data_IF_082456585340
#
_entry.id   IF_082456585340
#
_cell.length_a   1.000
_cell.length_b   1.000
_cell.length_c   1.000
_cell.angle_alpha   90.00
_cell.angle_beta   90.00
_cell.angle_gamma   90.00
#
_symmetry.space_group_name_H-M   'P 1'
#
loop_
_entity.id
_entity.type
_entity.pdbx_description
1 polymer ?
#
# COMPACT_ATOMS: atom_id res chain seq x y z
N UNK A 1 4.45 9.50 -22.28
CA UNK A 1 5.42 8.74 -21.04
C UNK A 1 5.20 7.36 -20.86
N UNK A 2 5.99 6.57 -20.75
CA UNK A 2 6.06 4.92 -20.27
C UNK A 2 4.94 5.08 -19.32
N UNK A 3 4.50 5.47 -18.24
CA UNK A 3 4.02 5.92 -17.29
C UNK A 3 1.93 5.91 -17.66
N UNK A 4 1.84 6.47 -18.72
CA UNK A 4 0.69 6.61 -19.37
C UNK A 4 0.61 5.15 -20.26
N UNK A 5 1.42 4.86 -20.30
CA UNK A 5 1.04 3.41 -21.21
C UNK A 5 0.88 2.19 -19.98
N UNK A 6 1.85 2.15 -18.69
CA UNK A 6 1.21 1.29 -18.12
C UNK A 6 0.00 1.56 -17.27
N UNK A 7 -0.36 2.63 -17.26
CA UNK A 7 -1.92 3.04 -16.31
C UNK A 7 -2.89 2.27 -17.45
N UNK A 8 -2.91 2.86 -18.60
CA UNK A 8 -4.42 2.20 -19.09
C UNK A 8 -4.75 0.68 -19.61
N UNK A 9 -3.55 -0.07 -18.39
CA UNK A 9 -4.11 -1.75 -18.26
C UNK A 9 -4.79 -1.37 -16.93
N UNK A 10 -4.36 -0.90 -15.85
CA UNK A 10 -5.17 -0.43 -14.67
C UNK A 10 -5.92 0.80 -14.16
N UNK A 11 -6.29 1.81 -15.50
CA UNK A 11 -6.34 3.14 -15.02
C UNK A 11 -6.70 3.96 -13.69
N UNK A 12 -7.32 2.86 -12.81
CA UNK A 12 -7.99 3.16 -11.46
C UNK A 12 -6.53 3.34 -10.57
N UNK A 13 -5.40 2.18 -10.63
CA UNK A 13 -4.19 1.84 -9.71
C UNK A 13 -3.43 3.03 -9.84
N UNK A 14 -3.15 3.88 -10.71
CA UNK A 14 -2.44 4.82 -11.19
C UNK A 14 -3.10 6.37 -10.82
N UNK A 15 -4.23 6.42 -10.80
CA UNK A 15 -5.72 7.61 -10.06
C UNK A 15 -5.10 7.76 -8.67
N UNK A 16 -4.47 6.72 -7.89
CA UNK A 16 -4.09 6.82 -6.75
C UNK A 16 -2.20 6.93 -6.64
N UNK A 17 -2.53 8.29 -6.22
CA UNK A 17 -0.94 9.06 -5.68
C UNK A 17 -0.47 8.25 -5.11
N UNK A 18 -0.33 7.67 -3.82
CA UNK A 18 -0.30 6.99 -2.87
C UNK A 18 0.41 5.42 -3.41
N UNK A 19 -0.33 4.53 -4.09
CA UNK A 19 0.15 3.54 -4.85
C UNK A 19 1.04 3.73 -6.09
N UNK A 20 0.88 4.84 -7.05
CA UNK A 20 1.87 5.49 -8.21
C UNK A 20 3.25 5.25 -7.24
N UNK A 21 3.51 6.02 -6.01
CA UNK A 21 4.68 6.51 -5.19
C UNK A 21 5.25 5.25 -4.97
N UNK A 22 4.35 3.91 -4.23
CA UNK A 22 4.89 2.77 -3.64
C UNK A 22 5.65 2.06 -4.66
N UNK A 23 4.90 2.32 -6.18
CA UNK A 23 5.21 1.15 -6.86
C UNK A 23 6.47 1.71 -7.63
N UNK A 24 6.95 3.13 -7.86
CA UNK A 24 7.84 3.92 -8.08
C UNK A 24 9.61 3.82 -6.98
N UNK A 25 8.68 3.63 -5.95
CA UNK A 25 9.56 3.23 -4.51
C UNK A 25 10.03 1.84 -4.79
N UNK A 26 9.48 0.38 -4.83
CA UNK A 26 9.69 -0.36 -5.32
C UNK A 26 10.75 -0.79 -6.61
N UNK A 27 10.18 -0.06 -7.97
CA UNK A 27 11.64 0.22 -8.62
C UNK A 27 12.53 0.91 -8.35
N UNK A 28 12.66 1.41 -7.82
CA UNK A 28 13.91 2.60 -7.22
C UNK A 28 14.28 1.39 -6.52
N UNK A 29 14.15 0.72 -5.62
CA UNK A 29 14.95 0.06 -5.37
C UNK A 29 15.01 -1.49 -4.82
N UNK A 30 14.88 -1.46 -6.54
CA UNK A 30 15.20 -2.97 -7.42
C UNK A 30 16.34 -2.29 -8.46
N UNK A 31 16.67 -1.30 -8.74
CA UNK A 31 17.17 -0.54 -9.41
C UNK A 31 16.77 -0.85 -10.58
N UNK A 32 15.41 -0.94 -10.73
CA UNK A 32 14.50 -0.82 -12.41
C UNK A 32 14.11 0.44 -12.64
N UNK A 33 15.06 1.02 -13.36
CA UNK A 33 15.11 2.45 -14.24
C UNK A 33 13.82 1.82 -14.93
N UNK A 34 12.94 3.15 -15.61
CA UNK A 34 12.16 3.12 -16.60
C UNK A 34 12.35 2.54 -17.82
N UNK A 35 13.71 2.46 -18.35
CA UNK A 35 14.82 2.31 -19.28
C UNK A 35 14.95 0.46 -18.90
N UNK A 36 15.54 0.27 -18.60
CA UNK A 36 15.53 -1.18 -18.09
C UNK A 36 14.14 -2.00 -17.57
N UNK A 37 13.25 -1.26 -17.01
CA UNK A 37 11.74 -1.91 -17.00
C UNK A 37 11.31 -2.17 -18.35
N UNK A 38 11.44 -1.31 -19.03
CA UNK A 38 10.92 -1.25 -20.96
C UNK A 38 11.74 -2.63 -21.42
N UNK A 39 13.05 -2.72 -21.11
CA UNK A 39 13.88 -3.79 -21.62
C UNK A 39 13.76 -4.95 -21.46
N UNK A 40 13.77 -5.29 -19.92
CA UNK A 40 13.01 -6.41 -19.42
C UNK A 40 11.91 -7.00 -19.91
N UNK A 41 10.57 -5.97 -19.73
CA UNK A 41 9.56 -6.56 -20.87
C UNK A 41 9.49 -7.14 -21.96
N UNK A 42 10.35 -6.32 -23.26
CA UNK A 42 10.68 -6.77 -24.79
C UNK A 42 11.17 -8.50 -24.37
N UNK A 43 12.39 -8.57 -23.21
CA UNK A 43 13.68 -9.50 -23.57
C UNK A 43 12.31 -10.85 -23.25
N UNK A 44 11.29 -10.53 -22.36
CA UNK A 44 10.32 -11.58 -21.82
C UNK A 44 9.20 -11.97 -22.66
N UNK A 45 9.13 -10.95 -23.48
CA UNK A 45 8.31 -11.18 -25.04
C UNK A 45 9.11 -11.83 -25.70
N UNK A 46 10.21 -12.00 -25.45
CA UNK A 46 11.17 -12.88 -26.72
C UNK A 46 11.80 -11.99 -27.58
N UNK A 47 11.72 -10.44 -27.04
CA UNK A 47 12.60 -9.78 -28.20
C UNK A 47 14.04 -9.17 -27.73
N UNK A 48 15.18 -9.37 -28.68
CA UNK A 48 16.45 -8.96 -28.18
C UNK A 48 16.38 -7.35 -28.44
N UNK A 49 17.49 -6.98 -27.55
CA UNK A 49 17.95 -5.37 -27.47
C UNK A 49 18.22 -4.97 -28.94
N UNK A 50 18.40 -5.68 -29.71
CA UNK A 50 18.60 -5.08 -31.22
C UNK A 50 17.22 -4.99 -32.20
N UNK A 51 16.20 -5.38 -31.54
CA UNK A 51 14.49 -5.17 -32.40
C UNK A 51 14.24 -3.52 -32.03
N UNK A 52 13.82 -3.65 -33.76
CA UNK A 52 13.41 -1.82 -33.68
C UNK A 52 11.55 -2.28 -34.01
N UNK A 53 11.62 -1.89 -32.73
CA UNK A 53 10.53 -1.64 -32.46
C UNK A 53 9.65 -0.29 -33.05
N UNK A 54 8.43 0.10 -33.39
CA UNK A 54 7.86 1.07 -33.73
C UNK A 54 7.06 1.37 -32.75
N UNK A 55 7.11 2.68 -32.06
CA UNK A 55 6.48 3.07 -30.81
C UNK A 55 5.35 2.68 -30.49
N UNK A 56 4.31 2.18 -31.26
CA UNK A 56 3.23 2.00 -31.00
C UNK A 56 3.19 0.29 -30.43
N UNK A 57 4.11 -0.58 -31.15
CA UNK A 57 4.53 -2.34 -30.90
C UNK A 57 5.30 -2.22 -29.35
N UNK A 58 6.02 -1.20 -29.14
CA UNK A 58 7.06 -0.93 -27.54
C UNK A 58 5.52 -0.72 -26.89
N UNK A 59 4.71 0.16 -26.83
CA UNK A 59 3.41 0.52 -26.01
C UNK A 59 2.53 -0.12 -25.78
N UNK A 60 1.72 -1.52 -26.52
CA UNK A 60 1.40 -2.07 -26.42
C UNK A 60 2.15 -3.51 -25.77
N UNK A 61 2.88 -3.86 -26.39
CA UNK A 61 4.25 -4.90 -25.72
C UNK A 61 4.80 -4.43 -23.68
N UNK A 62 4.82 -3.33 -24.07
CA UNK A 62 5.31 -2.66 -22.47
C UNK A 62 3.59 -2.80 -21.56
N UNK A 63 3.10 -2.35 -21.84
CA UNK A 63 1.24 -1.68 -21.25
C UNK A 63 0.79 -3.25 -20.79
N UNK A 64 0.61 -4.42 -21.64
CA UNK A 64 0.25 -6.18 -21.52
C UNK A 64 0.94 -6.93 -20.97
N UNK A 65 2.65 -7.12 -21.27
CA UNK A 65 3.60 -7.30 -20.83
C UNK A 65 3.86 -7.35 -19.88
N UNK A 66 3.96 -5.76 -19.25
CA UNK A 66 4.21 -5.25 -17.77
C UNK A 66 3.85 -5.95 -16.60
N UNK A 67 1.78 -5.54 -17.14
CA UNK A 67 1.38 -6.22 -16.06
C UNK A 67 1.34 -7.81 -15.52
N UNK A 68 1.22 -8.53 -17.04
CA UNK A 68 1.49 -9.96 -16.88
C UNK A 68 3.00 -10.52 -16.19
N UNK A 69 3.81 -9.89 -16.63
CA UNK A 69 4.90 -10.12 -16.18
C UNK A 69 5.00 -9.63 -14.81
N UNK A 70 4.77 -8.57 -14.17
CA UNK A 70 4.52 -8.58 -12.62
C UNK A 70 3.96 -9.01 -12.28
N UNK A 71 2.50 -9.66 -12.52
CA UNK A 71 1.54 -10.38 -12.02
C UNK A 71 2.34 -12.10 -11.60
N UNK A 72 3.11 -12.13 -12.71
CA UNK A 72 3.79 -13.48 -12.78
C UNK A 72 4.91 -13.82 -11.59
N UNK A 73 5.45 -12.40 -11.48
CA UNK A 73 6.54 -12.71 -10.52
C UNK A 73 6.29 -12.83 -9.23
N UNK A 74 4.94 -11.86 -8.97
CA UNK A 74 4.68 -11.71 -7.46
C UNK A 74 3.96 -13.00 -7.58
N UNK A 75 3.31 -13.67 -7.87
CA UNK A 75 2.79 -15.46 -7.99
C UNK A 75 3.63 -16.35 -7.71
N UNK A 76 4.89 -16.19 -8.55
CA UNK A 76 5.99 -16.97 -8.58
C UNK A 76 6.84 -17.01 -7.05
N UNK A 77 6.93 -15.47 -6.18
CA UNK A 77 7.40 -14.97 -5.21
C UNK A 77 9.19 -14.50 -5.63
N UNK A 78 9.03 -13.98 -6.62
CA UNK A 78 10.19 -13.88 -7.57
C UNK A 78 10.03 -11.62 -7.08
N UNK A 79 8.96 -11.15 -6.97
CA UNK A 79 8.64 -9.71 -6.79
C UNK A 79 9.02 -9.66 -5.38
N UNK A 80 10.22 -9.01 -4.91
CA UNK A 80 10.75 -9.01 -3.10
C UNK A 80 9.58 -8.52 -2.56
N UNK A 81 9.28 -9.22 -1.56
CA UNK A 81 8.08 -8.50 -0.36
C UNK A 81 8.79 -7.24 0.01
N UNK A 82 8.07 -6.30 -0.11
CA UNK A 82 8.76 -4.88 0.72
C UNK A 82 9.13 -4.98 1.79
N UNK A 83 10.65 -5.06 2.11
CA UNK A 83 11.30 -5.29 3.69
C UNK A 83 12.07 -6.12 3.70
N UNK A 84 12.57 -7.37 2.62
CA UNK A 84 12.80 -8.94 2.98
C UNK A 84 14.83 -8.66 2.33
N UNK A 85 14.93 -7.75 2.17
CA UNK A 85 16.32 -7.33 2.19
C UNK A 85 17.19 -6.66 2.95
N UNK A 86 18.13 -7.45 3.92
CA UNK A 86 18.98 -6.48 3.73
C UNK A 86 20.34 -5.55 3.38
N UNK A 87 18.99 -4.04 3.61
CA UNK A 87 20.27 -3.25 2.94
C UNK A 87 21.19 -1.96 3.88
N UNK A 88 22.08 -1.37 3.70
CA UNK A 88 22.84 -0.74 4.01
C UNK A 88 22.20 0.54 4.62
N UNK A 89 22.83 1.37 5.92
CA UNK A 89 22.36 2.29 6.75
C UNK A 89 21.64 3.78 6.12
N UNK A 90 21.78 4.41 4.68
CA UNK A 90 21.94 4.95 3.95
C UNK A 90 20.23 4.40 3.29
N UNK A 91 19.35 3.56 3.14
CA UNK A 91 18.24 3.49 2.73
C UNK A 91 16.87 3.41 3.55
N UNK A 92 17.29 3.50 4.72
CA UNK A 92 15.99 3.61 6.14
C UNK A 92 14.75 4.13 5.99
N UNK A 93 15.24 5.21 5.31
CA UNK A 93 13.49 6.06 5.17
C UNK A 93 12.39 5.35 4.05
N UNK A 94 13.20 5.09 2.79
CA UNK A 94 12.22 4.43 2.25
C UNK A 94 12.00 2.99 2.14
N UNK A 95 12.38 1.86 3.04
CA UNK A 95 12.83 0.62 3.49
C UNK A 95 11.00 0.93 4.48
N UNK A 96 11.06 1.65 4.95
CA UNK A 96 10.04 1.96 6.16
C UNK A 96 8.47 1.85 5.69
N UNK A 97 8.76 3.01 4.80
CA UNK A 97 7.02 3.53 3.97
C UNK A 97 6.94 1.63 3.23
N UNK A 98 7.84 1.10 2.66
CA UNK A 98 7.76 0.16 1.78
C UNK A 98 7.54 -1.02 2.92
N UNK A 99 8.01 -1.03 3.93
CA UNK A 99 7.76 -2.46 5.31
C UNK A 99 6.38 -2.17 5.32
N UNK A 100 5.68 -0.78 6.14
CA UNK A 100 4.63 -0.75 5.99
C UNK A 100 3.99 -0.68 4.90
N UNK A 101 3.57 -0.45 3.84
CA UNK A 101 3.00 -0.55 2.73
C UNK A 101 2.54 -2.71 2.57
N UNK A 102 3.95 -3.29 2.91
CA UNK A 102 3.87 -4.72 2.94
C UNK A 102 2.98 -5.84 4.26
N UNK A 103 2.72 -4.70 4.91
CA UNK A 103 2.00 -5.04 6.43
C UNK A 103 0.69 -3.96 6.14
N UNK A 104 0.09 -3.86 5.12
CA UNK A 104 -1.38 -3.12 4.71
C UNK A 104 -2.54 -3.86 4.58
N UNK A 105 -3.60 -4.08 5.46
CA UNK A 105 -4.29 -5.07 4.84
C UNK A 105 -5.09 -4.90 3.22
N UNK A 106 -5.27 -5.61 2.74
CA UNK A 106 -6.02 -5.34 0.99
C UNK A 106 -7.37 -5.01 1.24
N UNK A 107 -7.18 -3.93 0.12
CA UNK A 107 -8.17 -3.04 -0.18
C UNK A 107 -9.76 -4.32 -0.69
N UNK A 108 -10.90 -4.77 -0.01
CA UNK A 108 -12.05 -5.24 -0.74
C UNK A 108 -12.02 -5.08 -1.83
N UNK A 109 -12.12 -3.57 -2.66
CA UNK A 109 -12.21 -4.06 -4.09
C UNK A 109 -10.95 -3.77 -4.55
N UNK A 110 -9.92 -3.69 -4.31
CA UNK A 110 -8.70 -4.03 -4.69
C UNK A 110 -7.98 -3.18 -5.80
N UNK A 111 -7.58 -3.06 -7.10
CA UNK A 111 -7.59 -2.42 -7.72
C UNK A 111 -8.69 -1.83 -8.43
N UNK A 112 -9.60 -2.26 -8.45
CA UNK A 112 -10.84 -1.60 -8.97
C UNK A 112 -11.47 -0.72 -7.89
N UNK A 113 -10.98 -0.65 -6.71
CA UNK A 113 -11.29 0.10 -5.62
C UNK A 113 -11.62 1.97 -6.32
N UNK A 114 -12.59 2.90 -6.86
CA UNK A 114 -13.03 4.39 -6.85
C UNK A 114 -12.87 4.79 -6.02
N UNK A 115 -12.61 4.33 -4.50
CA UNK A 115 -12.23 5.76 -3.25
C UNK A 115 -10.75 5.59 -2.91
N UNK A 116 -10.40 4.63 -3.69
CA UNK A 116 -8.54 5.18 -3.51
C UNK A 116 -7.78 6.80 -4.76
N UNK A 117 -8.74 6.97 -5.33
CA UNK A 117 -8.36 8.71 -6.37
C UNK A 117 -8.80 9.58 -5.75
N UNK A 118 -9.82 9.73 -4.83
CA UNK A 118 -10.51 10.61 -3.94
C UNK A 118 -10.43 10.74 -2.57
N UNK A 119 -9.49 9.61 -2.26
CA UNK A 119 -9.78 9.82 -0.50
C UNK A 119 -8.11 9.32 -0.43
N UNK A 120 -7.38 10.16 -0.04
CA UNK A 120 -5.56 10.14 0.30
C UNK A 120 -5.64 9.15 1.65
N UNK A 121 -6.56 9.40 2.69
CA UNK A 121 -6.87 8.59 3.90
C UNK A 121 -6.74 7.30 3.49
N UNK A 122 -7.92 6.91 2.62
CA UNK A 122 -8.49 5.67 2.48
C UNK A 122 -7.14 4.52 1.61
N UNK A 123 -6.62 5.31 0.56
CA UNK A 123 -5.36 5.29 -0.07
C UNK A 123 -3.74 4.82 0.68
N UNK A 124 -4.00 5.64 2.15
CA UNK A 124 -2.78 5.58 2.97
C UNK A 124 -2.56 4.38 3.38
N UNK A 125 -4.34 4.09 4.18
CA UNK A 125 -4.43 2.88 4.71
C UNK A 125 -4.92 1.28 4.26
N UNK A 126 -4.51 1.08 3.15
CA UNK A 126 -5.17 -0.01 2.83
C UNK A 126 -3.95 -0.22 1.13
N UNK A 127 -3.81 -1.33 1.10
CA UNK A 127 -2.81 -1.98 0.15
C UNK A 127 -4.30 -2.06 -1.42
N UNK A 128 -4.21 -1.37 -2.34
CA UNK A 128 -4.47 -1.07 -3.17
C UNK A 128 -3.58 -2.42 -4.65
N UNK A 129 -3.18 -2.83 -4.37
CA UNK A 129 -2.32 -3.75 -5.40
C UNK A 129 -2.47 -5.31 -5.33
N UNK A 130 -3.94 -5.16 -4.99
CA UNK A 130 -4.59 -6.68 -5.12
C UNK A 130 -6.04 -6.52 -5.65
N UNK A 131 -5.88 -8.02 -6.04
CA UNK A 131 -7.28 -8.01 -6.48
C UNK A 131 -8.57 -8.15 -5.87
N UNK A 132 -9.58 -7.93 -6.60
CA UNK A 132 -11.33 -7.67 -6.09
C UNK A 132 -11.49 -9.11 -5.30
N UNK A 133 -11.58 -9.23 -3.72
CA UNK A 133 -12.03 -10.20 -3.09
C UNK A 133 -13.71 -10.61 -3.94
N UNK A 134 -14.01 -12.14 -4.06
CA UNK A 134 -14.42 -12.53 -4.45
C UNK A 134 -15.97 -12.40 -3.96
N UNK A 135 -17.47 -11.77 -4.93
CA UNK A 135 -18.47 -12.11 -4.00
C UNK A 135 -19.09 -13.45 -3.27
N UNK A 136 -19.12 -12.52 -2.10
CA UNK A 136 -19.60 -13.32 -1.05
C UNK A 136 -18.28 -14.08 -0.04
N UNK A 137 -17.14 -13.96 -0.24
CA UNK A 137 -16.19 -13.51 1.00
C UNK A 137 -16.19 -12.97 1.90
N UNK A 138 -17.08 -12.50 2.53
CA UNK A 138 -17.66 -11.41 3.15
C UNK A 138 -16.21 -11.67 5.05
N UNK A 139 -15.77 -10.25 4.69
CA UNK A 139 -14.00 -10.08 5.58
C UNK A 139 -14.94 -10.51 6.91
N UNK A 140 -14.03 -11.94 7.32
CA UNK A 140 -14.25 -12.64 8.42
C UNK A 140 -13.84 -11.30 9.41
N UNK A 141 -14.61 -10.86 10.01
CA UNK A 141 -14.38 -9.86 11.64
C UNK A 141 -13.29 -10.27 12.05
N UNK A 142 -12.29 -8.83 12.47
CA UNK A 142 -11.23 -9.65 13.32
C UNK A 142 -11.65 -10.00 14.27
N UNK A 143 -10.97 -11.58 14.77
CA UNK A 143 -11.14 -12.12 15.37
C UNK A 143 -11.95 -11.32 16.73
N UNK A 144 -13.21 -11.16 17.34
CA UNK A 144 -13.47 -10.25 18.46
C UNK A 144 -12.28 -10.41 19.57
N UNK A 145 -11.58 -9.27 19.97
CA UNK A 145 -10.73 -8.63 20.60
C UNK A 145 -11.24 -10.07 21.68
N UNK A 146 -10.28 -10.72 22.85
CA UNK A 146 -10.56 -11.28 23.58
C UNK A 146 -11.25 -10.56 24.93
N UNK A 147 -12.14 -11.10 25.26
CA UNK A 147 -13.30 -9.68 26.02
C UNK A 147 -12.49 -9.89 27.22
N UNK A 148 -12.44 -8.00 26.89
CA UNK A 148 -11.25 -7.55 27.73
C UNK A 148 -11.45 -7.89 29.46
N UNK A 149 -10.33 -8.46 29.99
CA UNK A 149 -10.61 -9.24 31.07
C UNK A 149 -11.63 -7.65 32.01
N UNK A 150 -12.71 -8.29 32.72
CA UNK A 150 -13.88 -7.90 33.12
C UNK A 150 -13.40 -7.02 34.22
N UNK A 151 -13.25 -5.40 33.78
CA UNK A 151 -12.90 -4.58 35.02
C UNK A 151 -12.99 -4.94 36.37
N UNK A 152 -12.08 -5.24 36.87
CA UNK A 152 -11.94 -5.36 38.23
C UNK A 152 -13.04 -4.44 39.08
N UNK A 153 -13.84 -4.91 39.74
CA UNK A 153 -14.70 -3.61 40.29
C UNK A 153 -14.16 -2.95 41.61
N UNK A 154 -13.00 -2.26 41.22
CA UNK A 154 -12.93 -1.74 42.54
C UNK A 154 -14.17 -0.94 42.94
N UNK A 155 -13.94 -1.58 44.63
CA UNK A 155 -15.06 -1.58 45.92
C UNK A 155 -14.82 0.49 45.58
N UNK A 156 -16.09 0.80 45.36
CA UNK A 156 -15.94 2.36 45.94
C UNK A 156 -15.84 3.04 47.25
N UNK A 157 -14.60 2.70 47.57
CA UNK A 157 -13.18 2.90 48.64
C UNK A 157 -13.07 4.42 48.77
N UNK A 158 -13.29 5.48 49.70
CA UNK A 158 -13.28 6.66 50.13
C UNK A 158 -13.03 7.68 48.75
N UNK A 159 -14.36 8.81 48.94
CA UNK A 159 -14.05 9.87 48.48
C UNK A 159 -13.14 10.32 49.67
N UNK A 160 -12.38 11.72 48.87
CA UNK A 160 -11.48 12.16 49.63
C UNK A 160 -12.46 13.44 50.59
N UNK A 161 -11.78 13.95 51.88
CA UNK A 161 -12.56 15.40 52.68
C UNK A 161 -12.50 16.44 52.18
N UNK A 162 -13.94 16.98 51.66
CA UNK A 162 -14.21 18.02 50.99
C UNK A 162 -13.27 19.40 51.42
N UNK A 163 -12.51 19.96 51.23
CA UNK A 163 -11.36 21.17 51.67
C UNK A 163 -12.90 22.38 52.17
N UNK A 164 -12.84 23.00 53.05
CA UNK A 164 -13.90 24.18 53.49
C UNK A 164 -13.64 24.99 52.92
N UNK A 165 -14.78 25.32 52.06
CA UNK A 165 -14.39 26.97 51.44
C UNK A 165 -14.62 28.14 52.40
N UNK A 166 -13.89 28.67 52.22
CA UNK A 166 -13.79 30.09 52.74
C UNK A 166 -14.67 30.99 52.79
N UNK A 167 -15.24 31.41 53.63
CA UNK A 167 -16.60 32.53 54.18
C UNK A 167 -15.93 33.69 53.41
N UNK A 168 -16.77 34.46 52.36
CA UNK A 168 -16.73 35.44 52.29
C UNK A 168 -17.40 36.60 52.88
N UNK A 169 -16.37 37.29 53.23
CA UNK A 169 -16.76 38.92 54.18
C UNK A 169 -17.21 39.99 53.38
N UNK A 170 -18.60 40.13 53.95
CA UNK A 170 -19.49 41.39 53.23
C UNK A 170 -18.28 42.76 53.75
N UNK A 171 -17.92 43.35 52.87
CA UNK A 171 -17.57 44.40 53.41
C UNK A 171 -18.34 46.01 53.43
N UNK A 172 -18.56 46.27 54.85
CA UNK A 172 -19.73 47.45 55.44
C UNK A 172 -19.73 49.01 54.45
#
# INVERSE_FOLDING_TARGET
MFWEQVSGTYPQFFRNPTERQRFLDRLTNNNITPSSATQELLREAGHGDADYFCSVCIESTVRNGFAESWRRKKENGEVPLPGTHTFSSLQLGLTQRLAQAANLPDCWYGRECRTQGHNAGHAARLNHDCDPRPAGQAQQAPPAPDPAPAPEVQAPDQLPPVPAQPQDQDPA
#
